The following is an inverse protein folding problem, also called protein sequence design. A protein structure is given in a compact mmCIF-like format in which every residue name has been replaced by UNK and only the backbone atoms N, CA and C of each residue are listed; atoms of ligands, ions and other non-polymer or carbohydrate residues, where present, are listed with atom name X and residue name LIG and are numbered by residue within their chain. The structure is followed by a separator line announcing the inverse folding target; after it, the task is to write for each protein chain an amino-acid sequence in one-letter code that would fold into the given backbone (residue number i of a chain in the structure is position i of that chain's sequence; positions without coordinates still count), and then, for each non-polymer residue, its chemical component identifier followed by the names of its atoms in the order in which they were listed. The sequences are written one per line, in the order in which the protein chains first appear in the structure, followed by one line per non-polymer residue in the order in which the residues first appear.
data_IF_515340926117
#
_entry.id   IF_515340926117
#
_cell.length_a   1.000
_cell.length_b   1.000
_cell.length_c   1.000
_cell.angle_alpha   90.00
_cell.angle_beta   90.00
_cell.angle_gamma   90.00
#
_symmetry.space_group_name_H-M   'P 1'
#
loop_
_entity.id
_entity.type
_entity.pdbx_description
1 polymer ?
#
# COMPACT_ATOMS: atom_id res chain seq x y z
N UNK A 1 -15.13 6.92 -15.02
CA UNK A 1 -14.14 7.50 -14.12
C UNK A 1 -13.46 8.37 -15.18
N UNK A 2 -13.26 9.46 -14.80
CA UNK A 2 -12.64 10.53 -15.54
C UNK A 2 -11.06 10.10 -15.48
N UNK A 3 -10.35 10.45 -16.90
CA UNK A 3 -8.76 10.09 -16.99
C UNK A 3 -7.79 10.86 -16.27
N UNK A 4 -7.28 10.49 -15.67
CA UNK A 4 -6.19 10.61 -14.38
C UNK A 4 -6.88 10.41 -12.76
N UNK A 5 -8.12 10.06 -13.02
CA UNK A 5 -8.44 10.00 -11.31
C UNK A 5 -7.54 8.34 -11.11
N UNK A 6 -7.70 7.75 -11.92
CA UNK A 6 -6.83 6.17 -11.53
C UNK A 6 -5.84 6.68 -11.60
N UNK A 7 -4.99 7.07 -12.30
CA UNK A 7 -3.76 7.31 -11.36
C UNK A 7 -3.17 8.03 -10.30
N UNK A 8 -4.53 8.99 -9.94
CA UNK A 8 -4.04 9.92 -8.93
C UNK A 8 -4.40 8.88 -7.64
N UNK A 9 -5.12 8.21 -7.91
CA UNK A 9 -5.87 6.81 -6.90
C UNK A 9 -4.67 5.94 -6.76
N UNK A 10 -3.98 5.51 -7.74
CA UNK A 10 -2.83 4.76 -7.82
C UNK A 10 -1.24 5.51 -6.86
N UNK A 11 -1.18 6.75 -7.37
CA UNK A 11 -0.29 7.83 -6.42
C UNK A 11 -0.52 7.77 -5.08
N UNK A 12 -1.55 7.95 -4.13
CA UNK A 12 -2.25 7.85 -3.27
C UNK A 12 -1.93 6.24 -2.67
N UNK A 13 -2.47 5.30 -3.11
CA UNK A 13 -1.76 4.02 -3.09
C UNK A 13 -0.36 3.88 -2.77
N UNK A 14 0.46 4.23 -3.50
CA UNK A 14 2.03 4.45 -3.77
C UNK A 14 2.20 4.89 -2.28
N UNK A 15 1.73 6.49 -2.01
CA UNK A 15 2.00 6.87 -0.79
C UNK A 15 1.25 5.98 0.56
N UNK A 16 0.49 5.66 0.85
CA UNK A 16 -0.13 5.01 1.72
C UNK A 16 0.77 3.95 2.02
N UNK A 17 1.07 3.20 0.95
CA UNK A 17 2.30 1.77 1.09
C UNK A 17 3.50 2.24 1.86
N UNK A 18 4.23 3.61 1.84
CA UNK A 18 5.33 4.10 1.88
C UNK A 18 4.76 4.46 3.75
N UNK A 19 4.12 4.60 4.04
CA UNK A 19 3.65 5.05 5.80
C UNK A 19 3.12 4.00 6.21
N UNK A 20 2.53 3.00 5.15
CA UNK A 20 2.14 1.81 6.12
C UNK A 20 3.79 0.91 6.34
N UNK A 21 4.57 0.77 5.19
CA UNK A 21 6.12 0.40 5.46
C UNK A 21 6.96 1.62 6.47
N UNK A 22 6.43 2.59 6.84
CA UNK A 22 7.07 3.08 7.98
C UNK A 22 6.42 2.89 9.10
N UNK A 23 5.20 2.75 9.39
CA UNK A 23 4.67 1.95 10.81
C UNK A 23 5.35 0.74 10.71
N UNK A 24 5.49 -0.37 10.03
CA UNK A 24 5.90 -1.79 9.80
C UNK A 24 7.57 -1.07 10.88
N UNK A 25 7.90 -0.34 9.88
CA UNK A 25 9.86 -0.50 10.89
C UNK A 25 9.51 0.30 11.97
N UNK A 26 8.67 0.98 12.77
CA UNK A 26 8.35 1.44 14.03
C UNK A 26 7.70 0.34 14.71
N UNK A 27 7.12 -0.72 14.47
CA UNK A 27 6.62 -2.04 15.12
C UNK A 27 7.84 -3.22 15.05
N UNK A 28 8.50 -3.28 14.30
CA UNK A 28 9.91 -3.91 14.27
C UNK A 28 10.51 -3.59 14.91
N UNK A 29 10.70 -2.01 15.87
CA UNK A 29 11.42 -1.75 17.04
C UNK A 29 10.85 -2.01 17.97
N UNK A 30 9.99 -2.22 18.43
CA UNK A 30 9.06 -2.77 19.72
C UNK A 30 9.71 -4.06 20.21
N UNK A 31 10.50 -4.76 19.20
CA UNK A 31 11.01 -6.34 19.27
C UNK A 31 11.67 -6.22 20.73
N UNK A 32 12.40 -5.03 20.79
CA UNK A 32 13.53 -5.00 21.97
C UNK A 32 12.71 -3.37 23.23
N UNK A 33 11.35 -3.79 23.79
CA UNK A 33 10.58 -2.68 24.25
C UNK A 33 11.32 -2.43 25.93
N UNK A 34 12.42 -1.38 25.13
CA UNK A 34 13.04 -1.33 26.91
C UNK A 34 12.39 -0.19 27.95
N UNK A 35 12.23 -0.59 28.95
CA UNK A 35 11.89 -0.01 29.80
C UNK A 35 10.28 -0.05 30.40
N UNK A 36 10.32 -1.51 30.44
CA UNK A 36 9.03 -2.40 31.04
C UNK A 36 9.30 -2.63 31.83
N UNK A 37 10.67 -2.01 33.14
CA UNK A 37 10.93 -2.65 34.45
C UNK A 37 11.47 -4.27 33.84
N UNK A 38 12.87 -4.17 33.18
CA UNK A 38 13.58 -5.31 33.35
C UNK A 38 13.85 -6.17 34.29
N UNK A 39 13.68 -5.23 35.61
CA UNK A 39 14.74 -5.87 36.69
C UNK A 39 12.69 -6.76 37.53
N UNK A 40 11.69 -6.93 36.67
CA UNK A 40 10.76 -7.08 37.72
C UNK A 40 10.32 -7.99 36.71
N UNK A 41 9.78 -9.61 37.11
CA UNK A 41 9.13 -10.59 36.26
C UNK A 41 7.84 -10.54 35.88
N UNK A 42 7.37 -9.59 36.29
CA UNK A 42 5.80 -9.05 35.42
C UNK A 42 6.17 -8.35 34.45
N UNK A 43 6.97 -7.31 34.38
CA UNK A 43 7.75 -6.27 33.84
C UNK A 43 8.66 -7.03 32.28
N UNK A 44 9.27 -8.10 32.93
CA UNK A 44 9.46 -9.25 31.56
C UNK A 44 8.36 -9.75 30.33
N UNK A 45 7.20 -10.44 31.43
CA UNK A 45 6.59 -10.93 30.93
C UNK A 45 5.93 -10.02 29.76
N UNK A 46 5.31 -8.69 30.79
CA UNK A 46 4.50 -8.05 29.50
C UNK A 46 5.28 -7.40 28.35
N UNK A 47 6.63 -7.27 28.55
CA UNK A 47 7.52 -6.68 27.63
C UNK A 47 7.60 -7.76 26.57
N UNK A 48 7.53 -9.05 26.50
CA UNK A 48 7.46 -10.28 25.65
C UNK A 48 6.21 -10.30 25.21
N UNK A 49 5.13 -9.89 25.64
CA UNK A 49 3.73 -10.11 25.17
C UNK A 49 3.57 -9.16 23.88
N UNK A 50 4.32 -7.48 24.47
CA UNK A 50 4.32 -6.54 23.20
C UNK A 50 4.64 -6.84 21.87
N UNK A 51 6.06 -7.38 22.58
CA UNK A 51 6.81 -7.88 21.40
C UNK A 51 6.80 -8.73 20.84
N UNK A 52 5.80 -9.77 21.19
CA UNK A 52 5.16 -10.77 20.35
C UNK A 52 4.24 -10.33 19.21
N UNK A 53 3.32 -9.22 19.84
CA UNK A 53 2.60 -8.81 19.66
C UNK A 53 2.75 -7.90 18.02
N UNK A 54 3.95 -7.13 18.67
CA UNK A 54 4.23 -6.47 17.29
C UNK A 54 5.34 -7.23 16.20
N UNK A 55 5.78 -8.26 16.46
CA UNK A 55 6.72 -9.53 15.65
C UNK A 55 6.89 -10.31 16.17
N UNK A 56 7.11 -11.58 15.04
CA UNK A 56 7.00 -12.84 15.76
C UNK A 56 6.23 -13.70 16.00
N UNK A 57 5.05 -13.21 16.28
CA UNK A 57 3.29 -13.96 16.53
C UNK A 57 3.59 -14.53 15.63
N UNK A 58 1.98 -15.71 15.52
CA UNK A 58 1.44 -15.91 14.59
C UNK A 58 0.45 -15.27 13.34
N UNK A 59 -0.04 -13.88 13.85
CA UNK A 59 -0.35 -13.05 13.43
C UNK A 59 0.00 -11.80 14.48
N UNK A 60 1.17 -11.53 14.15
CA UNK A 60 1.64 -10.03 14.66
C UNK A 60 1.54 -9.05 14.40
N UNK A 61 1.52 -7.96 14.51
CA UNK A 61 1.14 -6.56 14.17
C UNK A 61 1.89 -6.31 12.36
N UNK A 62 3.14 -6.53 12.70
CA UNK A 62 4.08 -6.62 11.26
C UNK A 62 3.64 -7.43 10.63
N UNK A 63 3.00 -8.66 10.25
CA UNK A 63 2.52 -9.44 9.49
C UNK A 63 1.22 -8.68 9.46
N UNK A 64 0.21 -8.57 10.17
CA UNK A 64 -1.06 -7.58 9.76
C UNK A 64 -0.58 -6.81 8.81
N UNK A 65 0.51 -5.63 8.95
CA UNK A 65 0.92 -4.32 8.43
C UNK A 65 1.03 -5.32 6.51
N UNK A 66 1.98 -6.09 6.91
CA UNK A 66 2.70 -6.80 5.39
C UNK A 66 1.84 -7.27 4.89
N UNK A 67 0.36 -7.73 5.46
CA UNK A 67 -0.96 -8.09 4.09
C UNK A 67 -1.31 -7.07 4.21
N UNK A 68 -1.49 -5.80 4.81
CA UNK A 68 -2.14 -4.82 4.34
C UNK A 68 -1.06 -4.00 2.85
N UNK A 69 -0.22 -3.67 3.06
CA UNK A 69 0.95 -3.54 2.14
C UNK A 69 0.54 -3.91 1.37
N UNK A 70 0.41 -5.50 0.91
CA UNK A 70 0.76 -6.27 0.24
C UNK A 70 -0.83 -5.77 -1.17
N UNK A 71 -2.08 -5.78 -0.18
CA UNK A 71 -3.26 -5.03 -0.81
C UNK A 71 -3.12 -3.98 -1.69
N UNK A 72 -2.70 -2.87 -0.69
CA UNK A 72 -2.43 -2.03 -0.97
C UNK A 72 -1.93 -1.70 -2.63
N UNK A 73 -0.75 -2.57 -2.64
CA UNK A 73 0.45 -2.49 -3.53
C UNK A 73 -0.49 -3.09 -4.91
N UNK A 74 -1.33 -4.16 -4.55
CA UNK A 74 -2.37 -4.55 -5.41
C UNK A 74 -3.48 -3.36 -6.45
N UNK A 75 -4.39 -2.74 -4.87
CA UNK A 75 -5.01 -1.73 -5.59
C UNK A 75 -4.43 -0.39 -6.48
N UNK A 76 -2.77 -0.42 -6.03
CA UNK A 76 -2.13 0.56 -7.26
C UNK A 76 -2.13 -0.14 -8.35
N UNK A 77 -2.05 -1.47 -8.46
CA UNK A 77 -2.01 -1.70 -9.83
C UNK A 77 -2.97 -1.70 -10.17
N UNK A 78 -4.36 -2.07 -9.78
CA UNK A 78 -5.80 -2.42 -10.65
C UNK A 78 -5.99 -0.62 -11.13
N UNK A 79 -5.32 0.15 -10.33
CA UNK A 79 -5.78 2.18 -10.97
C UNK A 79 -5.16 1.87 -11.71
N UNK A 80 -3.72 1.39 -11.97
CA UNK A 80 -2.59 1.80 -12.82
C UNK A 80 -3.24 0.99 -14.82
N UNK A 81 -3.47 0.07 -14.29
CA UNK A 81 -4.30 -0.90 -15.25
C UNK A 81 -5.68 0.04 -15.94
N UNK A 82 -6.62 0.30 -15.13
CA UNK A 82 -7.21 1.15 -15.36
C UNK A 82 -6.85 2.84 -16.23
N UNK A 83 -5.80 3.39 -15.44
CA UNK A 83 -5.35 4.81 -16.30
C UNK A 83 -4.52 3.87 -17.73
N UNK A 84 -4.17 2.70 -17.73
CA UNK A 84 -3.62 2.40 -19.02
C UNK A 84 -4.76 2.33 -20.15
N UNK A 85 -5.88 1.92 -19.92
CA UNK A 85 -7.12 1.76 -20.60
C UNK A 85 -7.63 2.63 -21.10
N UNK A 86 -7.80 3.53 -20.31
CA UNK A 86 -8.16 4.96 -20.56
C UNK A 86 -7.57 5.69 -21.78
N UNK A 87 -5.99 5.37 -21.29
CA UNK A 87 -5.04 6.15 -22.38
C UNK A 87 -5.52 5.15 -23.65
N UNK A 88 -5.42 3.89 -23.98
CA UNK A 88 -5.63 3.26 -24.93
C UNK A 88 -6.60 3.01 -25.59
N UNK A 89 -7.85 3.35 -25.13
CA UNK A 89 -9.35 4.25 -25.63
C UNK A 89 -9.04 5.40 -26.06
N UNK A 90 -8.58 6.70 -25.46
CA UNK A 90 -8.48 7.44 -26.02
C UNK A 90 -7.58 7.72 -27.35
N UNK A 91 -6.44 6.99 -27.23
CA UNK A 91 -5.80 6.80 -28.25
C UNK A 91 -6.35 6.52 -29.96
N UNK A 92 -6.93 5.01 -29.49
CA UNK A 92 -8.05 4.25 -30.16
C UNK A 92 -9.39 6.03 -31.05
N UNK A 93 -9.67 6.80 -29.80
CA UNK A 93 -10.73 7.24 -30.28
C UNK A 93 -10.47 8.28 -31.00
N UNK A 94 -9.23 9.18 -30.86
CA UNK A 94 -8.39 10.03 -31.52
C UNK A 94 -8.28 9.45 -32.66
N UNK A 95 -8.04 8.72 -32.77
CA UNK A 95 -6.98 7.86 -34.68
C UNK A 95 -8.37 7.61 -35.09
N UNK A 96 -9.67 6.87 -34.86
CA UNK A 96 -10.63 6.66 -35.59
C UNK A 96 -11.34 8.30 -35.70
N UNK A 97 -11.44 9.24 -35.33
CA UNK A 97 -12.23 10.73 -35.16
C UNK A 97 -10.66 10.97 -36.24
N UNK A 98 -9.47 11.33 -36.24
CA UNK A 98 -8.76 11.34 -37.51
C UNK A 98 -9.12 10.62 -38.57
N UNK A 99 -9.33 9.70 -38.73
CA UNK A 99 -9.75 8.77 -39.75
C UNK A 99 -10.97 9.28 -40.64
N UNK A 100 -11.90 9.47 -40.27
CA UNK A 100 -13.28 10.11 -40.25
C UNK A 100 -12.95 11.22 -41.25
N UNK A 101 -12.46 12.37 -40.17
CA UNK A 101 -11.99 13.67 -40.77
C UNK A 101 -11.49 13.78 -42.17
N UNK A 102 -10.38 12.65 -42.27
CA UNK A 102 -9.82 12.32 -43.58
C UNK A 102 -10.47 12.20 -44.63
N UNK A 103 -11.39 11.30 -44.26
CA UNK A 103 -12.65 10.86 -45.13
C UNK A 103 -13.79 11.67 -45.72
N UNK A 104 -13.89 12.91 -44.95
CA UNK A 104 -14.90 13.97 -44.83
C UNK A 104 -14.11 14.86 -45.93
N UNK A 105 -13.07 15.37 -45.63
CA UNK A 105 -12.20 16.09 -46.21
C UNK A 105 -11.77 15.74 -48.15
#
# INVERSE_FOLDING_TARGET
MERGVARRCAERCAEFTEQLKDVQSKARSLESVDGFGDRLPTGIALATKFERKASGGDYSLDRALADHIAQVEQMRDVFLAIENRYAAAEEANTAATTAVESQIN
#
